data_IF_092187897363
#
_entry.id   IF_092187897363
#
_cell.length_a   1.000
_cell.length_b   1.000
_cell.length_c   1.000
_cell.angle_alpha   90.00
_cell.angle_beta   90.00
_cell.angle_gamma   90.00
#
_symmetry.space_group_name_H-M   'P 1'
#
loop_
_entity.id
_entity.type
_entity.pdbx_description
1 polymer ?
#
# COMPACT_ATOMS: atom_id res chain seq x y z
N UNK A 1 62.19 51.84 -31.68
CA UNK A 1 62.05 50.63 -32.06
C UNK A 1 61.62 49.77 -30.42
N UNK A 2 62.91 50.30 -29.64
CA UNK A 2 62.39 49.57 -28.07
C UNK A 2 61.92 50.11 -27.28
N UNK A 3 61.72 51.51 -27.11
CA UNK A 3 60.31 51.91 -26.78
C UNK A 3 58.95 51.70 -26.90
N UNK A 4 58.71 50.84 -28.40
CA UNK A 4 57.52 50.37 -28.63
C UNK A 4 57.62 49.15 -28.26
N UNK A 5 58.72 48.43 -28.26
CA UNK A 5 58.58 46.99 -27.71
C UNK A 5 58.21 46.97 -26.33
N UNK A 6 58.55 48.19 -25.46
CA UNK A 6 58.58 47.98 -24.10
C UNK A 6 56.90 48.13 -23.67
N UNK A 7 56.13 49.58 -24.35
CA UNK A 7 54.82 49.60 -24.42
C UNK A 7 54.33 48.66 -24.20
N UNK A 8 54.75 47.60 -25.87
CA UNK A 8 53.87 46.65 -26.31
C UNK A 8 53.82 45.04 -24.91
N UNK A 9 54.89 45.43 -24.73
CA UNK A 9 55.16 44.50 -23.47
C UNK A 9 54.91 44.47 -22.11
N UNK A 10 54.77 45.68 -21.72
CA UNK A 10 53.90 46.30 -20.43
C UNK A 10 52.13 46.02 -21.00
N UNK A 11 51.76 46.36 -22.10
CA UNK A 11 50.25 45.91 -22.29
C UNK A 11 50.09 44.47 -22.05
N UNK A 12 50.96 43.88 -22.62
CA UNK A 12 50.68 42.35 -22.80
C UNK A 12 50.69 41.96 -21.46
N UNK A 13 51.46 42.29 -20.75
CA UNK A 13 51.86 42.14 -18.85
C UNK A 13 49.95 42.58 -18.41
N UNK A 14 49.71 43.60 -18.70
CA UNK A 14 48.67 44.32 -18.44
C UNK A 14 47.45 43.66 -18.80
N UNK A 15 47.45 42.99 -19.60
CA UNK A 15 46.02 41.91 -20.33
C UNK A 15 46.34 40.84 -19.56
N UNK A 16 47.55 40.58 -19.39
CA UNK A 16 47.95 38.84 -18.65
C UNK A 16 47.09 39.48 -17.12
N UNK A 17 47.45 40.44 -16.25
CA UNK A 17 47.26 40.53 -15.02
C UNK A 17 45.77 40.62 -15.27
N UNK A 18 44.79 41.36 -16.04
CA UNK A 18 43.75 41.33 -15.82
C UNK A 18 42.89 40.04 -16.08
N UNK A 19 43.71 39.21 -17.15
CA UNK A 19 42.76 38.06 -17.26
C UNK A 19 42.73 37.00 -16.14
N UNK A 20 44.21 37.15 -15.01
CA UNK A 20 44.27 36.19 -13.78
C UNK A 20 42.80 36.30 -13.03
N UNK A 21 42.98 38.19 -12.98
CA UNK A 21 42.31 38.43 -11.86
C UNK A 21 40.58 38.16 -12.27
N UNK A 22 40.63 38.58 -13.94
CA UNK A 22 38.93 37.79 -14.02
C UNK A 22 39.12 36.58 -13.50
N UNK A 23 39.85 35.48 -14.26
CA UNK A 23 39.75 33.91 -13.91
C UNK A 23 39.74 33.95 -12.29
N UNK A 24 40.39 34.87 -11.05
CA UNK A 24 40.17 34.45 -9.78
C UNK A 24 39.00 35.37 -9.31
N UNK A 25 38.07 36.40 -10.32
CA UNK A 25 36.91 36.52 -9.67
C UNK A 25 36.01 35.68 -9.99
N UNK A 26 36.04 34.70 -11.08
CA UNK A 26 34.94 33.33 -11.74
C UNK A 26 35.06 33.04 -10.74
N UNK A 27 36.05 32.30 -10.20
CA UNK A 27 36.64 31.24 -9.11
C UNK A 27 35.82 31.66 -7.65
N UNK A 28 35.65 32.91 -7.21
CA UNK A 28 35.44 33.56 -6.49
C UNK A 28 33.87 33.69 -6.26
N UNK A 29 33.20 34.30 -7.55
CA UNK A 29 31.75 34.49 -7.77
C UNK A 29 31.47 32.56 -7.84
N UNK A 30 31.89 31.48 -8.31
CA UNK A 30 31.86 30.19 -8.15
C UNK A 30 31.60 29.32 -6.55
N UNK A 31 32.82 29.70 -5.72
CA UNK A 31 32.81 29.50 -4.44
C UNK A 31 31.67 30.60 -3.73
N UNK A 32 31.24 31.26 -3.63
CA UNK A 32 29.77 32.09 -3.35
C UNK A 32 29.14 31.28 -3.77
N UNK A 33 28.38 30.93 -4.92
CA UNK A 33 27.54 30.22 -5.52
C UNK A 33 27.43 28.65 -4.81
N UNK A 34 28.52 28.36 -4.27
CA UNK A 34 28.31 27.04 -3.97
C UNK A 34 28.38 27.32 -2.31
N UNK A 35 28.93 28.42 -1.57
CA UNK A 35 28.58 28.88 -0.42
C UNK A 35 27.03 28.82 -0.19
N UNK A 36 26.69 29.66 -1.19
CA UNK A 36 24.98 29.78 -0.73
C UNK A 36 24.11 28.69 -0.99
N UNK A 37 24.65 27.80 -1.29
CA UNK A 37 24.39 26.36 -1.29
C UNK A 37 23.35 25.88 0.30
N UNK A 38 22.11 25.66 0.30
CA UNK A 38 21.08 25.33 0.98
C UNK A 38 22.05 23.66 1.81
N UNK A 39 21.91 23.99 3.00
CA UNK A 39 22.27 23.00 3.88
C UNK A 39 21.31 22.27 4.68
N UNK A 40 21.42 21.21 4.94
CA UNK A 40 20.54 20.77 5.73
C UNK A 40 20.74 20.26 6.55
N UNK A 41 20.29 20.66 7.93
CA UNK A 41 20.62 19.81 9.46
C UNK A 41 19.71 19.64 10.33
N UNK A 42 19.83 18.19 10.93
CA UNK A 42 18.56 17.47 11.78
C UNK A 42 19.27 17.73 13.11
N UNK A 43 18.71 18.23 14.00
CA UNK A 43 18.88 18.08 15.42
C UNK A 43 18.99 16.62 16.02
N UNK A 44 18.20 15.75 15.57
CA UNK A 44 18.23 14.75 15.88
C UNK A 44 18.62 13.53 14.51
N UNK A 45 19.88 12.39 15.11
CA UNK A 45 19.80 11.45 13.80
C UNK A 45 18.84 10.92 13.07
N UNK A 46 17.36 10.47 13.84
CA UNK A 46 16.37 9.99 13.26
C UNK A 46 15.59 10.25 11.96
N UNK A 47 15.77 11.62 11.85
CA UNK A 47 15.66 12.53 10.62
C UNK A 47 16.39 13.28 10.10
N UNK A 48 16.22 12.65 8.15
CA UNK A 48 16.94 12.84 7.02
C UNK A 48 16.66 14.38 6.57
N UNK A 49 16.92 15.19 6.47
CA UNK A 49 16.30 16.11 5.36
C UNK A 49 17.30 16.17 3.86
N UNK A 50 16.36 16.29 2.81
CA UNK A 50 16.86 16.24 1.74
C UNK A 50 16.84 17.54 0.98
N UNK A 51 17.22 18.41 0.17
CA UNK A 51 16.61 19.27 -0.83
C UNK A 51 16.46 18.58 -2.37
N UNK A 52 15.20 18.51 -2.32
CA UNK A 52 15.20 18.33 -4.05
C UNK A 52 15.30 19.18 -5.10
N UNK A 53 14.74 20.54 -4.68
CA UNK A 53 14.78 21.59 -5.88
C UNK A 53 15.64 22.84 -5.07
N UNK A 54 17.50 21.81 -5.40
CA UNK A 54 18.10 23.35 -4.82
C UNK A 54 18.18 24.74 -5.09
N UNK A 55 17.51 24.81 -6.78
CA UNK A 55 17.23 26.08 -7.12
C UNK A 55 16.10 26.38 -6.92
N UNK A 56 14.85 26.30 -5.97
CA UNK A 56 13.71 26.86 -5.70
C UNK A 56 13.91 26.83 -4.60
N UNK A 57 14.65 26.39 -3.51
CA UNK A 57 14.46 26.08 -2.08
C UNK A 57 14.93 27.42 -1.65
N UNK A 58 14.11 27.65 -0.50
CA UNK A 58 14.04 29.10 0.48
C UNK A 58 14.64 28.30 1.95
N UNK A 59 15.59 28.73 2.93
CA UNK A 59 15.97 28.71 4.27
C UNK A 59 14.76 28.44 4.99
N UNK A 60 14.40 27.55 5.56
CA UNK A 60 12.91 27.27 6.71
C UNK A 60 13.78 26.73 7.99
N UNK A 61 12.58 26.41 8.92
CA UNK A 61 13.01 26.20 10.17
C UNK A 61 11.50 24.85 10.32
N UNK A 62 11.58 23.86 10.51
CA UNK A 62 10.71 23.16 10.97
C UNK A 62 10.69 21.94 12.10
N UNK A 63 9.46 21.91 13.19
CA UNK A 63 9.69 21.06 14.29
C UNK A 63 8.96 19.76 13.91
N UNK A 64 9.87 18.16 13.25
CA UNK A 64 9.31 17.11 13.08
C UNK A 64 8.87 16.46 14.62
N UNK A 65 7.77 15.97 15.29
CA UNK A 65 7.37 15.25 15.99
C UNK A 65 7.20 13.89 15.65
N UNK A 66 7.74 13.05 16.11
CA UNK A 66 7.10 11.62 15.80
C UNK A 66 6.53 11.09 16.91
N UNK A 67 5.42 10.62 16.61
CA UNK A 67 4.22 9.84 17.74
C UNK A 67 4.37 8.69 18.40
N UNK A 68 4.82 8.17 17.17
CA UNK A 68 4.36 7.14 17.51
C UNK A 68 5.22 6.06 15.79
N UNK A 69 6.06 5.19 16.02
CA UNK A 69 6.41 3.96 14.66
C UNK A 69 5.67 3.51 13.84
N UNK A 70 5.87 2.87 12.67
CA UNK A 70 5.50 2.25 12.32
C UNK A 70 5.14 0.71 12.99
N UNK A 71 4.41 -0.03 12.86
CA UNK A 71 4.62 -1.54 13.76
C UNK A 71 4.06 -2.70 12.60
N UNK A 72 4.90 -3.89 12.46
CA UNK A 72 4.43 -5.04 11.76
C UNK A 72 3.13 -5.70 12.17
N UNK A 73 2.44 -6.65 11.72
CA UNK A 73 1.53 -7.32 11.83
C UNK A 73 2.24 -8.39 12.88
N UNK A 74 1.88 -9.17 14.22
CA UNK A 74 2.14 -10.26 14.22
C UNK A 74 0.98 -11.01 14.43
N UNK A 75 1.01 -12.67 13.77
CA UNK A 75 0.02 -13.25 14.03
C UNK A 75 0.64 -14.51 14.60
N UNK A 76 -0.17 -15.02 15.99
CA UNK A 76 0.48 -16.30 16.24
C UNK A 76 -0.45 -17.47 15.88
N UNK A 77 -0.10 -18.67 15.73
CA UNK A 77 -0.44 -19.87 15.51
C UNK A 77 -0.48 -21.06 17.00
N UNK A 78 -0.99 -21.18 17.49
CA UNK A 78 -1.22 -21.69 18.52
C UNK A 78 -1.41 -23.06 18.78
N UNK A 79 -0.55 -24.23 19.61
CA UNK A 79 -1.28 -25.34 20.28
C UNK A 79 -0.87 -26.67 19.81
N UNK A 80 0.72 -26.46 18.87
CA UNK A 80 1.65 -27.50 18.33
C UNK A 80 2.59 -28.04 19.48
N UNK A 81 2.29 -29.43 19.69
CA UNK A 81 2.87 -30.19 20.46
C UNK A 81 4.58 -30.23 20.42
N UNK A 82 4.93 -30.36 19.24
CA UNK A 82 6.34 -30.42 18.58
C UNK A 82 6.30 -29.37 17.33
N UNK A 83 8.07 -29.10 16.95
CA UNK A 83 7.97 -28.61 15.99
C UNK A 83 7.83 -29.33 14.66
N UNK A 84 8.37 -30.69 15.35
CA UNK A 84 8.24 -32.16 14.41
C UNK A 84 7.66 -32.57 13.98
N UNK A 85 6.36 -32.44 14.16
CA UNK A 85 5.03 -32.94 14.05
C UNK A 85 3.99 -32.56 12.88
N UNK A 86 3.68 -33.78 12.60
CA UNK A 86 2.85 -33.31 11.51
C UNK A 86 1.45 -32.64 11.17
N UNK A 87 2.07 -31.72 9.99
CA UNK A 87 0.78 -30.21 10.49
C UNK A 87 -0.36 -30.84 9.57
N UNK A 88 -0.04 -31.55 8.42
CA UNK A 88 -1.25 -31.74 7.32
C UNK A 88 -0.46 -31.47 5.92
N UNK A 89 -1.25 -31.59 4.94
CA UNK A 89 -0.91 -30.92 3.48
C UNK A 89 -1.83 -30.09 3.11
N UNK A 90 -1.46 -29.09 1.76
CA UNK A 90 -2.10 -28.42 1.31
C UNK A 90 -1.32 -27.25 0.20
N UNK A 91 -2.54 -25.85 0.46
CA UNK A 91 -1.67 -24.99 -0.02
C UNK A 91 -2.17 -23.40 1.21
N UNK A 92 -1.53 -23.06 1.24
CA UNK A 92 -1.70 -21.73 2.30
C UNK A 92 -1.41 -20.29 0.71
N UNK A 93 -2.50 -19.57 1.08
CA UNK A 93 -2.25 -18.27 0.41
C UNK A 93 -2.50 -17.22 1.22
N UNK A 94 -1.03 -16.62 1.00
CA UNK A 94 -0.26 -15.24 1.98
C UNK A 94 -1.27 -14.04 1.06
N UNK A 95 -1.97 -13.10 1.65
CA UNK A 95 -2.55 -11.75 0.94
C UNK A 95 -2.13 -10.54 1.43
N UNK A 96 -1.61 -9.55 1.26
CA UNK A 96 -0.82 -8.24 1.78
C UNK A 96 -2.34 -8.06 1.76
N UNK A 97 -2.52 -6.39 2.71
CA UNK A 97 -3.55 -5.71 2.79
C UNK A 97 -3.95 -5.08 4.41
N UNK A 98 -4.67 -4.38 4.22
CA UNK A 98 -5.31 -4.15 5.49
C UNK A 98 -6.21 -4.66 6.20
N UNK A 99 -6.37 -5.20 7.84
CA UNK A 99 -7.68 -5.35 8.44
C UNK A 99 -8.77 -4.81 8.51
N UNK A 100 -9.87 -4.82 8.24
CA UNK A 100 -11.02 -3.62 7.99
C UNK A 100 -11.99 -3.52 9.63
N UNK A 101 -12.51 -2.59 9.99
CA UNK A 101 -13.24 -2.31 11.20
C UNK A 101 -13.76 -1.12 11.03
N UNK A 102 -15.18 -1.44 11.46
CA UNK A 102 -16.34 -0.54 11.56
C UNK A 102 -16.97 -0.05 9.82
N UNK A 103 -16.59 -1.03 9.33
CA UNK A 103 -17.10 -0.83 7.96
C UNK A 103 -18.93 -1.29 7.75
N UNK A 104 -20.03 -0.81 7.26
CA UNK A 104 -21.34 -1.30 7.30
C UNK A 104 -21.66 -1.04 5.88
N UNK A 105 -22.31 -2.50 5.65
CA UNK A 105 -23.18 -2.36 4.47
C UNK A 105 -23.91 -1.56 4.01
N UNK A 106 -23.77 -0.77 3.09
CA UNK A 106 -24.65 0.25 1.81
C UNK A 106 -25.39 0.39 1.29
N UNK A 107 -25.94 0.02 0.18
CA UNK A 107 -26.10 -0.72 -0.97
C UNK A 107 -26.42 0.19 -1.99
N UNK A 108 -27.27 1.41 -1.26
CA UNK A 108 -27.08 2.70 -2.57
C UNK A 108 -26.13 3.89 -2.10
N UNK A 109 -25.41 4.02 -1.56
CA UNK A 109 -24.50 4.57 -1.19
C UNK A 109 -23.57 5.81 -1.64
N UNK A 110 -23.33 4.94 -3.19
CA UNK A 110 -22.61 6.06 -4.28
C UNK A 110 -23.65 6.20 -5.48
N UNK A 111 -24.69 5.88 -5.33
CA UNK A 111 -25.75 6.11 -6.52
C UNK A 111 -26.63 5.53 -6.38
N UNK A 112 -27.74 6.25 -5.95
CA UNK A 112 -29.33 5.91 -5.43
C UNK A 112 -30.91 5.73 -5.98
N UNK A 113 -30.16 5.67 -7.75
CA UNK A 113 -30.96 5.04 -9.50
C UNK A 113 -29.95 6.09 -10.10
N UNK A 114 -29.36 5.52 -10.85
CA UNK A 114 -28.55 6.07 -12.55
C UNK A 114 -29.27 5.40 -13.21
N UNK A 115 -29.64 5.84 -14.54
CA UNK A 115 -29.58 5.79 -16.14
C UNK A 115 -28.85 4.92 -16.97
N UNK A 116 -28.85 3.57 -17.35
CA UNK A 116 -27.93 2.93 -18.06
C UNK A 116 -27.82 3.20 -19.06
N UNK A 117 -26.12 3.21 -19.72
CA UNK A 117 -26.27 3.84 -20.91
C UNK A 117 -24.85 3.52 -21.59
N UNK A 118 -24.79 2.70 -22.09
CA UNK A 118 -23.56 2.18 -22.71
C UNK A 118 -22.31 3.21 -23.15
N UNK A 119 -21.21 2.68 -22.71
CA UNK A 119 -19.94 3.48 -22.72
C UNK A 119 -20.04 4.72 -21.98
N UNK A 120 -21.23 5.40 -21.53
CA UNK A 120 -21.68 6.50 -20.42
C UNK A 120 -21.39 5.64 -18.80
N UNK A 121 -20.30 7.45 -18.31
CA UNK A 121 -20.77 7.06 -16.70
C UNK A 121 -21.70 7.33 -16.29
N UNK A 122 -22.17 6.23 -14.93
CA UNK A 122 -23.11 6.60 -14.24
C UNK A 122 -23.18 7.91 -13.55
N UNK A 123 -22.21 8.42 -13.92
CA UNK A 123 -22.39 10.45 -13.28
C UNK A 123 -21.04 10.17 -12.10
N UNK A 124 -21.27 11.37 -11.52
CA UNK A 124 -20.12 11.47 -10.19
C UNK A 124 -20.84 10.26 -8.88
N UNK A 125 -19.86 9.57 -8.24
CA UNK A 125 -20.25 8.93 -7.38
C UNK A 125 -20.38 10.13 -5.91
N UNK A 126 -21.26 9.40 -5.06
CA UNK A 126 -21.29 9.77 -3.70
C UNK A 126 -19.74 9.94 -3.12
N UNK A 127 -19.43 11.11 -2.91
CA UNK A 127 -18.39 10.92 -2.36
C UNK A 127 -18.21 10.31 -0.77
N UNK A 128 -17.08 9.42 -0.17
CA UNK A 128 -16.46 8.71 0.72
C UNK A 128 -15.51 8.91 1.16
N UNK A 129 -15.06 9.10 1.94
CA UNK A 129 -13.56 9.33 2.88
C UNK A 129 -12.52 8.10 2.80
N UNK A 130 -13.80 6.57 2.85
CA UNK A 130 -13.26 5.33 2.85
C UNK A 130 -14.25 4.36 2.93
N UNK A 131 -14.67 3.36 1.43
CA UNK A 131 -15.69 2.86 1.61
C UNK A 131 -15.46 1.49 2.74
N UNK A 132 -14.53 1.04 2.54
CA UNK A 132 -14.15 -0.53 3.50
C UNK A 132 -14.99 -1.51 2.86
N UNK A 133 -15.05 -2.01 1.72
CA UNK A 133 -15.93 -2.79 1.08
C UNK A 133 -16.23 -3.10 -0.16
N UNK A 134 -16.43 -4.02 -0.93
CA UNK A 134 -16.58 -4.58 -2.09
C UNK A 134 -17.97 -3.70 -2.50
N UNK A 135 -18.12 -3.45 -4.03
CA UNK A 135 -18.91 -2.85 -4.42
C UNK A 135 -20.38 -3.65 -4.49
N UNK A 136 -21.78 -3.42 -4.89
CA UNK A 136 -22.93 -3.85 -4.94
C UNK A 136 -23.42 -3.09 -5.89
N UNK A 137 -24.12 -3.66 -7.03
CA UNK A 137 -24.82 -3.36 -7.66
C UNK A 137 -26.07 -3.86 -7.41
N UNK A 138 -27.16 -3.32 -7.34
CA UNK A 138 -28.41 -3.44 -7.38
C UNK A 138 -29.15 -3.26 -8.59
N UNK A 139 -30.49 -3.65 -8.93
CA UNK A 139 -30.78 -3.59 -10.33
C UNK A 139 -32.78 -2.78 -9.58
N UNK A 140 -32.35 -1.21 -9.51
CA UNK A 140 -33.86 -1.33 -9.19
C UNK A 140 -35.16 -0.94 -10.29
N UNK A 141 -34.62 -0.97 -11.58
CA UNK A 141 -35.79 -1.63 -12.59
C UNK A 141 -34.76 -2.14 -13.49
N UNK A 142 -35.61 -3.26 -14.39
CA UNK A 142 -34.71 -3.87 -15.75
C UNK A 142 -33.65 -4.88 -14.99
N UNK A 143 -34.10 -6.04 -16.26
CA UNK A 143 -33.17 -6.96 -15.87
C UNK A 143 -31.52 -6.72 -16.96
N UNK A 144 -30.33 -6.34 -16.05
CA UNK A 144 -29.29 -6.07 -15.84
C UNK A 144 -27.80 -7.11 -15.86
N UNK A 145 -28.37 -8.51 -15.85
CA UNK A 145 -27.68 -10.05 -16.25
C UNK A 145 -26.66 -9.59 -17.95
N UNK A 146 -27.07 -9.10 -18.36
CA UNK A 146 -26.32 -8.94 -20.02
C UNK A 146 -25.81 -7.99 -19.74
N UNK A 147 -25.46 -6.71 -18.88
CA UNK A 147 -24.66 -5.68 -18.32
C UNK A 147 -23.56 -5.90 -17.73
N UNK A 148 -22.55 -5.68 -18.05
CA UNK A 148 -21.13 -5.44 -17.34
C UNK A 148 -20.67 -3.95 -16.99
N UNK A 149 -20.44 -3.92 -15.37
CA UNK A 149 -20.07 -2.67 -14.99
C UNK A 149 -18.61 -2.17 -14.58
N UNK A 150 -17.90 -1.90 -15.13
CA UNK A 150 -16.45 -1.33 -15.30
C UNK A 150 -16.31 -0.43 -14.21
N UNK A 151 -15.98 -1.00 -12.95
CA UNK A 151 -15.42 0.38 -11.94
C UNK A 151 -14.03 0.59 -11.43
N UNK A 152 -14.26 1.89 -11.58
CA UNK A 152 -12.88 2.17 -11.30
C UNK A 152 -12.54 2.78 -9.95
N UNK A 153 -11.17 2.79 -9.47
CA UNK A 153 -11.27 3.90 -7.92
C UNK A 153 -9.56 2.99 -7.16
N UNK A 154 -9.55 3.16 -5.92
CA UNK A 154 -9.01 3.02 -5.19
C UNK A 154 -8.50 1.87 -4.14
N UNK A 155 -7.93 1.17 -4.19
CA UNK A 155 -7.58 -0.17 -3.12
C UNK A 155 -7.35 1.13 -1.80
N UNK A 156 -7.42 -0.15 -0.84
CA UNK A 156 -7.01 0.80 1.03
C UNK A 156 -5.52 1.33 0.78
N UNK A 157 -5.02 1.00 0.34
CA UNK A 157 -3.36 1.65 0.40
C UNK A 157 -3.10 2.54 -1.03
N UNK A 158 -4.36 2.95 -1.61
CA UNK A 158 -4.52 4.02 -2.27
C UNK A 158 -4.28 4.01 -3.99
N UNK A 159 -3.72 2.69 -4.62
CA UNK A 159 -3.75 2.09 -5.90
C UNK A 159 -4.68 2.32 -6.59
N UNK A 160 -4.41 2.57 -7.81
CA UNK A 160 -5.83 2.64 -8.45
C UNK A 160 -6.30 1.00 -9.11
N UNK A 161 -7.05 0.64 -8.84
CA UNK A 161 -7.73 -0.58 -9.26
C UNK A 161 -9.33 -0.62 -10.00
N UNK A 162 -9.20 -1.39 -10.70
CA UNK A 162 -10.69 -1.94 -11.43
C UNK A 162 -11.61 -3.17 -11.56
N UNK A 163 -12.27 -3.13 -12.09
CA UNK A 163 -12.92 -4.30 -11.27
C UNK A 163 -13.87 -4.28 -12.49
N UNK A 164 -14.54 -5.39 -12.74
CA UNK A 164 -15.49 -5.46 -13.70
C UNK A 164 -16.90 -6.68 -12.90
N UNK A 165 -17.62 -5.71 -13.11
CA UNK A 165 -19.06 -6.91 -12.33
C UNK A 165 -20.41 -6.94 -13.02
N UNK A 166 -21.07 -8.24 -13.34
CA UNK A 166 -21.68 -8.41 -14.12
C UNK A 166 -23.05 -8.15 -12.96
N UNK A 167 -23.92 -7.44 -13.68
CA UNK A 167 -24.96 -7.09 -13.47
C UNK A 167 -25.99 -8.56 -13.15
N UNK A 168 -27.05 -7.61 -11.73
CA UNK A 168 -28.32 -8.85 -11.33
C UNK A 168 -29.18 -8.66 -12.31
N UNK A 169 -30.32 -9.59 -12.30
CA UNK A 169 -31.20 -9.80 -12.90
C UNK A 169 -32.38 -8.85 -11.89
N UNK A 170 -33.25 -8.24 -12.94
CA UNK A 170 -34.29 -7.08 -11.92
C UNK A 170 -34.53 -7.31 -10.62
N UNK A 171 -34.52 -6.59 -9.70
CA UNK A 171 -34.63 -6.60 -8.09
C UNK A 171 -33.77 -7.06 -7.42
N UNK A 172 -32.53 -8.08 -8.18
CA UNK A 172 -31.28 -8.44 -7.07
C UNK A 172 -30.37 -7.21 -7.37
N UNK A 173 -29.65 -8.18 -6.42
CA UNK A 173 -28.23 -7.26 -6.19
C UNK A 173 -27.10 -8.52 -6.22
N UNK A 174 -25.90 -7.97 -7.14
CA UNK A 174 -24.70 -8.68 -6.86
C UNK A 174 -23.58 -7.81 -6.57
N UNK A 175 -22.35 -8.49 -6.16
CA UNK A 175 -21.17 -7.76 -5.25
C UNK A 175 -20.16 -8.43 -6.11
N UNK A 176 -19.05 -7.35 -6.15
CA UNK A 176 -17.82 -7.50 -6.82
C UNK A 176 -17.04 -8.24 -5.81
N UNK A 177 -15.79 -8.26 -5.70
CA UNK A 177 -14.67 -8.85 -5.27
C UNK A 177 -13.38 -8.25 -4.36
N UNK A 178 -13.35 -7.10 -5.38
CA UNK A 178 -12.27 -6.17 -4.68
C UNK A 178 -12.95 -4.88 -3.78
N UNK A 179 -12.06 -4.53 -2.76
CA UNK A 179 -12.37 -3.83 -1.58
C UNK A 179 -11.66 -2.56 -1.89
N UNK A 180 -12.46 -1.50 -2.01
CA UNK A 180 -12.69 -0.21 -2.63
C UNK A 180 -12.39 0.48 -1.17
N UNK A 181 -11.11 1.59 -0.99
CA UNK A 181 -11.15 2.83 -0.58
C UNK A 181 -12.28 4.02 -0.77
N UNK A 182 -11.82 4.50 -2.43
CA UNK A 182 -12.79 4.79 -3.12
C UNK A 182 -13.11 4.53 -4.21
N UNK A 183 -14.52 5.03 -5.12
CA UNK A 183 -14.84 5.01 -6.59
C UNK A 183 -14.87 6.47 -6.89
N UNK A 184 -14.11 6.21 -8.04
CA UNK A 184 -13.90 7.51 -9.20
C UNK A 184 -14.64 7.14 -10.52
N UNK A 185 -15.53 6.17 -11.22
CA UNK A 185 -16.02 5.99 -11.97
C UNK A 185 -16.77 4.69 -11.97
N UNK A 186 -18.28 4.46 -12.65
CA UNK A 186 -18.93 3.27 -13.08
C UNK A 186 -19.26 3.89 -14.83
N UNK A 187 -18.70 2.88 -15.55
CA UNK A 187 -19.40 2.69 -16.89
C UNK A 187 -20.15 1.33 -17.06
N UNK A 188 -20.94 1.40 -17.88
CA UNK A 188 -21.76 0.12 -18.28
C UNK A 188 -21.46 -0.50 -19.24
N UNK A 189 -21.40 -1.32 -19.94
CA UNK A 189 -20.65 -1.61 -21.24
C UNK A 189 -22.14 -1.76 -22.19
N UNK A 190 -23.36 -2.01 -21.71
CA UNK A 190 -25.06 -2.11 -22.64
C UNK A 190 -25.48 -1.16 -21.97
N UNK A 191 -26.50 -1.05 -23.09
CA UNK A 191 -27.69 0.51 -22.47
C UNK A 191 -28.83 -0.17 -22.06
N UNK A 192 -29.46 -0.41 -20.95
CA UNK A 192 -30.83 -0.97 -20.62
C UNK A 192 -32.14 0.16 -20.60
N UNK A 193 -32.60 0.53 -21.49
CA UNK A 193 -33.47 1.52 -21.73
C UNK A 193 -34.68 0.80 -20.75
N UNK A 194 -34.94 2.25 -20.17
CA UNK A 194 -35.37 1.88 -18.58
C UNK A 194 -35.51 1.29 -17.83
N UNK A 195 -33.76 1.19 -17.34
CA UNK A 195 -32.92 0.46 -16.57
C UNK A 195 -32.92 1.35 -15.42
N UNK A 196 -32.69 0.91 -14.35
CA UNK A 196 -32.20 2.11 -13.08
C UNK A 196 -30.79 0.92 -12.22
N UNK A 197 -29.93 1.67 -11.62
CA UNK A 197 -29.60 1.04 -11.29
C UNK A 197 -28.79 1.49 -9.67
N UNK A 198 -29.02 1.40 -8.76
CA UNK A 198 -28.32 1.56 -7.39
C UNK A 198 -26.95 0.62 -7.06
N UNK A 199 -25.81 1.64 -6.38
CA UNK A 199 -24.82 1.16 -6.53
C UNK A 199 -24.46 1.66 -4.87
N UNK A 200 -24.00 0.62 -4.09
CA UNK A 200 -23.47 0.61 -3.03
C UNK A 200 -22.01 -0.16 -2.57
N UNK A 201 -22.17 -0.44 -1.57
CA UNK A 201 -21.09 -1.49 -0.74
C UNK A 201 -21.64 -2.49 -0.03
N UNK A 202 -20.54 -3.61 0.12
CA UNK A 202 -20.70 -4.43 1.08
C UNK A 202 -19.66 -4.47 1.98
N UNK A 203 -19.76 -4.67 3.12
CA UNK A 203 -18.82 -4.17 4.38
C UNK A 203 -17.56 -5.33 4.17
N UNK A 204 -16.22 -4.68 4.34
CA UNK A 204 -15.22 -6.34 4.16
C UNK A 204 -14.75 -5.99 5.61
N UNK A 205 -14.10 -7.49 5.64
CA UNK A 205 -13.22 -7.08 6.90
C UNK A 205 -11.41 -7.19 6.34
N UNK A 206 -11.17 -7.17 5.00
CA UNK A 206 -9.40 -7.00 4.53
C UNK A 206 -9.58 -6.52 3.12
N UNK A 207 -8.55 -5.52 2.81
CA UNK A 207 -8.85 -5.11 2.33
C UNK A 207 -7.22 -5.22 1.43
N UNK A 208 -7.32 -5.91 0.33
CA UNK A 208 -5.58 -5.83 -0.62
C UNK A 208 -5.18 -5.05 -1.11
N UNK A 209 -4.05 -5.17 -0.61
CA UNK A 209 -2.90 -4.18 -1.31
C UNK A 209 -2.63 -4.31 -2.32
N UNK A 210 -2.67 -3.96 -3.30
CA UNK A 210 -2.94 -4.72 -5.23
C UNK A 210 -1.51 -4.61 -5.79
N UNK A 211 -0.65 -3.41 -4.78
CA UNK A 211 0.57 -3.56 -5.56
C UNK A 211 1.89 -4.32 -4.97
N UNK A 212 1.28 -5.55 -4.06
CA UNK A 212 1.85 -6.93 -3.06
C UNK A 212 1.20 -7.83 -4.00
N UNK A 213 2.13 -8.49 -4.16
CA UNK A 213 1.34 -9.58 -5.08
C UNK A 213 1.09 -10.90 -3.78
N UNK A 214 0.15 -11.44 -3.84
CA UNK A 214 -0.45 -12.85 -3.43
C UNK A 214 0.45 -13.50 -3.45
N UNK A 215 0.80 -14.55 -2.45
CA UNK A 215 1.86 -15.53 -2.83
C UNK A 215 0.99 -16.89 -2.14
N UNK A 216 1.24 -17.73 -3.19
CA UNK A 216 0.76 -19.19 -2.80
C UNK A 216 2.14 -20.07 -2.31
N UNK A 217 1.67 -20.90 -1.54
CA UNK A 217 2.72 -22.04 -1.02
C UNK A 217 1.86 -23.23 -0.99
N UNK A 218 2.61 -24.39 -1.69
CA UNK A 218 2.41 -25.69 -1.48
C UNK A 218 3.42 -26.72 -0.10
N UNK A 219 2.34 -27.17 0.98
CA UNK A 219 2.87 -27.70 2.17
C UNK A 219 2.61 -29.48 1.34
N UNK A 220 3.68 -30.01 1.32
CA UNK A 220 3.45 -31.69 1.10
C UNK A 220 3.23 -32.36 2.60
N UNK A 221 2.59 -33.57 2.01
CA UNK A 221 2.37 -34.44 3.35
C UNK A 221 3.65 -34.63 3.70
N UNK A 222 3.04 -35.12 5.53
CA UNK A 222 4.13 -35.25 6.05
C UNK A 222 4.84 -33.81 6.57
N UNK A 223 4.29 -32.92 6.04
CA UNK A 223 4.70 -31.32 6.40
C UNK A 223 4.87 -31.44 8.19
N UNK A 224 6.03 -30.68 8.27
CA UNK A 224 6.10 -30.29 9.86
C UNK A 224 6.00 -29.21 9.91
N UNK A 225 5.70 -28.06 11.61
CA UNK A 225 5.64 -26.91 12.03
C UNK A 225 7.03 -26.09 11.17
N UNK A 226 8.16 -26.80 11.37
CA UNK A 226 9.50 -26.63 11.29
C UNK A 226 9.33 -26.02 9.50
N UNK A 227 8.75 -27.05 8.53
CA UNK A 227 8.33 -27.11 7.19
C UNK A 227 7.53 -25.57 6.87
N UNK A 228 6.23 -25.82 7.45
CA UNK A 228 5.59 -24.67 7.09
C UNK A 228 6.10 -23.38 7.48
N UNK A 229 6.81 -22.82 9.02
CA UNK A 229 7.57 -21.81 9.27
C UNK A 229 8.91 -21.24 7.90
N UNK A 230 9.32 -21.89 7.66
CA UNK A 230 10.40 -22.26 6.91
C UNK A 230 9.77 -21.71 5.16
N UNK A 231 8.95 -22.63 4.39
CA UNK A 231 8.02 -21.82 3.72
C UNK A 231 7.25 -20.49 3.66
N UNK A 232 6.64 -20.45 4.81
CA UNK A 232 6.58 -19.07 5.01
C UNK A 232 7.88 -17.88 5.52
N UNK A 233 9.04 -18.13 5.79
CA UNK A 233 10.23 -17.29 5.97
C UNK A 233 10.90 -17.14 4.93
N UNK A 234 10.82 -17.95 3.81
CA UNK A 234 10.73 -17.68 2.47
C UNK A 234 10.23 -16.72 1.67
N UNK A 235 9.18 -16.44 1.89
CA UNK A 235 8.09 -15.30 1.38
C UNK A 235 9.20 -13.91 1.59
N UNK A 236 9.00 -12.81 0.41
CA UNK A 236 9.38 -11.41 0.55
C UNK A 236 8.13 -10.78 1.25
N UNK A 237 8.36 -10.16 2.26
CA UNK A 237 7.81 -9.35 3.07
C UNK A 237 6.94 -9.99 4.42
N UNK A 238 7.51 -11.61 4.45
CA UNK A 238 7.05 -12.55 5.30
C UNK A 238 8.01 -12.25 6.29
N UNK A 239 7.94 -12.97 7.60
CA UNK A 239 8.65 -13.54 8.61
C UNK A 239 8.09 -14.22 9.11
N UNK A 240 8.99 -15.71 9.79
CA UNK A 240 8.04 -17.13 10.55
C UNK A 240 9.26 -17.67 11.23
N UNK A 241 8.74 -17.52 12.82
CA UNK A 241 9.39 -18.30 13.72
C UNK A 241 8.48 -18.98 14.64
N UNK A 242 9.45 -19.63 15.48
CA UNK A 242 8.33 -20.88 16.40
C UNK A 242 9.50 -20.74 17.61
N UNK A 243 8.28 -20.45 18.77
CA UNK A 243 8.74 -20.66 19.61
C UNK A 243 8.31 -21.28 20.41
N UNK A 244 8.87 -21.83 21.89
CA UNK A 244 8.09 -22.62 22.60
C UNK A 244 7.78 -21.39 23.61
N UNK A 245 6.55 -21.97 23.81
CA UNK A 245 5.74 -21.25 25.41
C UNK A 245 5.97 -22.06 26.58
N UNK A 246 6.61 -23.00 27.19
CA UNK A 246 7.56 -23.33 28.55
C UNK A 246 6.46 -24.47 28.92
N UNK A 247 5.30 -24.31 28.39
CA UNK A 247 4.14 -24.97 28.84
C UNK A 247 4.16 -26.59 28.28
N UNK A 248 5.21 -27.03 27.19
CA UNK A 248 5.23 -27.86 26.33
C UNK A 248 4.66 -28.23 25.12
N UNK A 249 3.72 -26.67 24.60
CA UNK A 249 3.49 -26.19 23.52
C UNK A 249 4.52 -25.47 22.79
N UNK A 250 4.04 -25.47 21.66
CA UNK A 250 4.83 -24.56 20.17
C UNK A 250 3.85 -23.69 19.70
N UNK A 251 4.15 -22.61 19.34
CA UNK A 251 3.25 -21.46 18.67
C UNK A 251 4.55 -20.74 17.22
N UNK A 252 3.59 -20.58 16.19
CA UNK A 252 4.33 -20.35 14.94
C UNK A 252 3.99 -18.72 15.18
N UNK A 253 5.16 -17.42 15.05
CA UNK A 253 4.70 -16.25 14.82
C UNK A 253 5.17 -15.86 13.30
N UNK A 254 4.07 -15.72 12.83
CA UNK A 254 4.29 -15.37 11.49
C UNK A 254 3.74 -13.41 11.26
N UNK A 255 5.08 -12.47 10.88
CA UNK A 255 5.49 -11.29 10.82
C UNK A 255 5.18 -10.58 9.64
N UNK A 256 4.53 -9.62 9.29
CA UNK A 256 4.90 -8.80 8.41
C UNK A 256 5.36 -7.80 8.25
N UNK A 257 5.63 -7.04 7.03
CA UNK A 257 6.58 -5.93 7.31
C UNK A 257 5.61 -4.68 8.05
N UNK A 258 6.67 -3.80 8.19
CA UNK A 258 6.05 -2.51 8.91
C UNK A 258 5.00 -1.27 8.05
N UNK A 259 3.84 -0.89 8.56
CA UNK A 259 3.18 0.03 8.25
C UNK A 259 1.36 -0.83 7.93
N UNK A 260 0.39 -0.27 7.96
CA UNK A 260 -1.21 -0.54 7.84
C UNK A 260 -1.18 -1.48 6.95
N UNK A 261 -0.67 -1.26 5.61
CA UNK A 261 -0.76 -2.03 4.45
C UNK A 261 -0.37 -2.96 4.01
N UNK A 262 0.83 -3.11 5.18
CA UNK A 262 1.41 -4.69 4.98
C UNK A 262 1.08 -5.95 5.54
N UNK A 263 -0.41 -5.67 6.71
CA UNK A 263 -1.17 -6.25 7.19
C UNK A 263 -1.38 -7.64 6.08
N UNK A 264 -0.95 -9.29 6.72
CA UNK A 264 -0.51 -10.51 6.30
C UNK A 264 -2.55 -11.47 6.47
N UNK A 265 -3.13 -11.99 5.70
CA UNK A 265 -4.40 -12.63 5.79
C UNK A 265 -3.59 -13.77 4.96
N UNK A 266 -3.56 -15.02 6.38
CA UNK A 266 -3.43 -16.25 5.43
C UNK A 266 -5.15 -16.98 5.49
N UNK A 267 -5.06 -17.33 4.07
CA UNK A 267 -6.45 -18.40 3.81
C UNK A 267 -5.75 -19.71 3.61
N UNK A 268 -6.46 -20.95 3.75
CA UNK A 268 -5.89 -22.30 3.93
C UNK A 268 -6.60 -23.41 3.01
N UNK A 269 -6.30 -23.77 2.08
CA UNK A 269 -6.92 -25.19 1.81
C UNK A 269 -6.03 -26.25 2.28
N UNK A 270 -7.00 -27.24 2.88
CA UNK A 270 -5.97 -28.57 3.10
C UNK A 270 -6.42 -29.67 1.91
N UNK A 271 -5.75 -30.88 2.06
CA UNK A 271 -5.99 -31.80 0.94
C UNK A 271 -6.95 -32.71 1.70
N UNK A 272 -7.42 -33.23 1.49
CA UNK A 272 -8.54 -34.69 2.16
C UNK A 272 -7.78 -35.01 2.74
N UNK A 273 -8.30 -35.40 3.97
CA UNK A 273 -7.78 -37.12 4.34
C UNK A 273 -6.10 -36.62 5.16
N UNK A 274 -5.77 -35.85 5.24
CA UNK A 274 -4.64 -35.03 5.70
C UNK A 274 -4.91 -33.68 6.24
N UNK A 275 -5.54 -33.65 6.94
CA UNK A 275 -5.61 -32.57 7.98
C UNK A 275 -5.00 -31.81 8.85
N UNK A 276 -5.12 -30.83 9.39
CA UNK A 276 -3.88 -29.96 10.36
C UNK A 276 -3.83 -28.93 9.89
N UNK A 277 -3.49 -28.57 8.39
CA UNK A 277 -3.10 -27.23 7.82
C UNK A 277 -4.05 -26.28 8.19
N UNK A 278 -5.40 -26.29 8.53
CA UNK A 278 -6.21 -25.10 8.94
C UNK A 278 -6.30 -24.65 10.08
N UNK A 279 -5.10 -25.12 10.47
CA UNK A 279 -4.91 -24.56 12.13
C UNK A 279 -4.11 -23.16 11.47
N UNK A 280 -3.02 -23.08 10.17
CA UNK A 280 -2.65 -21.63 10.37
C UNK A 280 -4.03 -20.55 9.27
N UNK A 281 -5.10 -20.90 9.29
CA UNK A 281 -6.21 -20.11 8.56
C UNK A 281 -5.99 -18.86 9.81
N UNK A 282 -6.30 -18.01 8.83
CA UNK A 282 -6.52 -16.37 10.33
C UNK A 282 -8.16 -16.41 10.61
N UNK A 283 -8.91 -17.49 10.23
CA UNK A 283 -10.26 -18.15 10.90
C UNK A 283 -10.29 -19.09 11.67
N UNK A 284 -9.31 -19.62 11.75
CA UNK A 284 -8.69 -20.64 13.00
C UNK A 284 -9.07 -20.32 14.17
N UNK A 285 -9.43 -21.14 15.48
CA UNK A 285 -9.23 -21.00 16.76
C UNK A 285 -8.23 -20.47 17.15
N UNK A 286 -6.94 -21.70 16.98
CA UNK A 286 -5.52 -21.43 16.73
C UNK A 286 -5.02 -20.13 16.45
N UNK A 287 -5.55 -19.12 15.70
CA UNK A 287 -5.05 -18.03 15.19
C UNK A 287 -5.00 -16.95 16.08
N UNK A 288 -4.29 -15.62 16.40
CA UNK A 288 -4.33 -14.63 17.32
C UNK A 288 -3.61 -13.72 16.59
N UNK A 289 -3.96 -12.36 16.34
CA UNK A 289 -3.36 -11.13 15.85
C UNK A 289 -2.89 -10.74 17.29
N UNK A 290 -1.50 -10.91 17.70
CA UNK A 290 -0.69 -10.58 19.06
C UNK A 290 0.14 -9.10 18.79
N UNK A 291 -0.18 -8.52 17.47
CA UNK A 291 0.79 -7.24 17.45
C UNK A 291 -0.99 -6.64 16.01
N UNK A 292 -1.37 -5.24 15.54
CA UNK A 292 -1.53 -4.90 14.87
C UNK A 292 -0.40 -4.08 14.27
N UNK A 293 -0.74 -4.62 12.54
CA UNK A 293 0.08 -3.22 11.61
C UNK A 293 -0.47 -2.06 11.87
N UNK A 294 0.37 -1.21 11.91
CA UNK A 294 0.01 0.41 12.14
C UNK A 294 1.11 1.33 11.22
N UNK A 295 0.68 2.14 10.76
CA UNK A 295 1.84 3.22 9.75
C UNK A 295 2.20 4.32 10.90
N UNK A 296 3.31 4.98 10.75
CA UNK A 296 4.07 5.99 12.00
C UNK A 296 2.86 7.04 11.91
N UNK A 297 3.19 7.41 12.89
CA UNK A 297 2.01 8.52 13.59
C UNK A 297 3.15 10.36 13.35
N UNK A 298 3.20 10.72 12.74
CA UNK A 298 4.36 12.37 12.60
C UNK A 298 2.92 13.72 12.66
N UNK A 299 3.85 15.09 12.98
CA UNK A 299 3.62 15.95 12.88
C UNK A 299 4.81 17.21 12.20
N UNK A 300 4.53 17.74 11.95
CA UNK A 300 5.34 19.00 10.94
C UNK A 300 4.81 19.91 11.92
N UNK A 301 5.74 21.17 12.06
CA UNK A 301 5.07 22.36 12.96
C UNK A 301 3.49 21.87 13.42
N UNK A 302 3.18 20.78 14.06
CA UNK A 302 2.00 20.54 14.60
C UNK A 302 1.22 19.90 13.98
N UNK A 303 1.10 19.98 12.21
CA UNK A 303 0.17 19.33 11.47
C UNK A 303 0.60 17.89 11.16
N UNK A 304 -0.62 17.06 11.51
CA UNK A 304 -0.17 15.80 11.45
C UNK A 304 -0.25 15.31 10.11
N UNK A 305 0.53 14.57 9.82
CA UNK A 305 0.94 13.83 8.06
C UNK A 305 0.46 12.68 8.09
#
# INVERSE_FOLDING_TARGET
>A
INKKIEENNASISAFGELSSNLDTFKASLQTFKDQTSLKTSSANTAATLTISSPSSAKSFSSDINISSLATSQTLEFSGFALPTTSTGSGSIVVEFGQWLSGATTDNDSLYSGASITSGTSLGTPTSHSSLKGTISITSASGDLSSTTFTVTGTDMAGNTITETIVGPTSGNTTSGSKVFKTVTNIVPDTTVSGGSVTVGHVAATFGLNNDKVTRAITIPSGASLNTVANSLDDLSGVSASIINKGDGTYSLLVRSDTGLNSALKLTVTETVGDAGLSNFDNSSSNSQQATAASDAVLSVDGVNI
#
